data_IF_684003681220
#
_entry.id   IF_684003681220
#
_cell.length_a   1.000
_cell.length_b   1.000
_cell.length_c   1.000
_cell.angle_alpha   90.00
_cell.angle_beta   90.00
_cell.angle_gamma   90.00
#
_symmetry.space_group_name_H-M   'P 1'
#
loop_
_entity.id
_entity.type
_entity.pdbx_description
1 polymer ?
#
# COMPACT_ATOMS: atom_id res chain seq x y z
N UNK A 1 13.40 5.09 18.17
CA UNK A 1 13.14 4.75 19.23
C UNK A 1 11.91 6.16 19.74
N UNK A 2 10.61 5.81 19.69
CA UNK A 2 10.08 7.04 20.09
C UNK A 2 9.51 7.27 20.99
N UNK A 3 9.68 5.93 22.59
CA UNK A 3 8.94 5.58 23.52
C UNK A 3 10.28 4.58 24.10
N UNK A 4 10.83 5.61 25.35
CA UNK A 4 11.75 4.56 26.11
C UNK A 4 11.15 3.60 26.79
N UNK A 5 11.46 2.10 27.23
CA UNK A 5 11.04 1.31 27.60
C UNK A 5 10.61 1.67 29.33
N UNK A 6 11.33 2.33 29.84
CA UNK A 6 11.23 3.01 31.25
C UNK A 6 10.03 3.86 31.24
N UNK A 7 9.37 4.70 30.36
CA UNK A 7 8.52 5.55 30.13
C UNK A 7 7.18 4.45 30.02
N UNK A 8 7.39 3.63 29.13
CA UNK A 8 6.25 3.27 29.01
C UNK A 8 5.58 2.00 30.14
N UNK A 9 7.00 0.94 30.56
CA UNK A 9 6.89 0.32 31.70
C UNK A 9 6.14 1.01 33.30
N UNK A 10 6.35 3.04 33.28
CA UNK A 10 5.82 3.42 34.39
C UNK A 10 4.35 3.55 34.14
N UNK A 11 4.43 3.87 32.84
CA UNK A 11 2.90 3.81 32.49
C UNK A 11 2.00 2.74 32.88
N UNK A 12 2.78 1.84 32.28
CA UNK A 12 1.71 0.45 32.44
C UNK A 12 1.64 0.41 33.97
N UNK A 13 2.54 0.20 34.96
CA UNK A 13 2.53 0.47 36.11
C UNK A 13 1.26 0.77 36.76
N UNK A 14 1.31 2.15 36.49
CA UNK A 14 0.18 3.17 36.83
C UNK A 14 -1.27 3.37 36.08
N UNK A 15 -1.45 1.95 35.53
CA UNK A 15 -2.93 1.49 34.73
C UNK A 15 -3.12 0.66 35.40
N UNK A 16 -2.45 -0.21 36.15
CA UNK A 16 -2.75 -1.07 37.18
C UNK A 16 -2.33 -3.21 36.82
N UNK A 17 -1.29 -2.72 35.82
CA UNK A 17 -0.52 -3.57 35.40
C UNK A 17 0.62 -4.45 36.20
N UNK A 18 0.84 -5.23 36.36
CA UNK A 18 1.80 -6.15 37.47
C UNK A 18 2.57 -7.02 37.27
N UNK A 19 3.59 -7.46 37.91
CA UNK A 19 4.31 -8.45 37.74
C UNK A 19 4.37 -8.67 35.86
N UNK A 20 4.83 -7.56 35.61
CA UNK A 20 5.21 -7.94 33.71
C UNK A 20 6.96 -7.37 33.58
N UNK A 21 7.21 -8.31 32.62
CA UNK A 21 8.17 -8.58 31.48
C UNK A 21 8.03 -6.92 30.02
N UNK A 22 9.34 -6.12 29.92
CA UNK A 22 8.79 -6.09 28.53
C UNK A 22 10.18 -6.45 27.77
N UNK A 23 10.52 -6.46 26.68
CA UNK A 23 11.16 -6.86 25.51
C UNK A 23 11.09 -6.06 24.45
N UNK A 24 11.99 -5.23 23.86
CA UNK A 24 11.77 -4.17 22.71
C UNK A 24 12.15 -5.23 21.32
N UNK A 25 11.26 -5.17 20.66
CA UNK A 25 11.37 -5.56 19.14
C UNK A 25 11.99 -4.86 18.46
N UNK A 26 13.49 -4.69 17.77
CA UNK A 26 13.87 -3.83 16.84
C UNK A 26 13.35 -4.13 15.19
N UNK A 27 12.10 -4.29 15.08
CA UNK A 27 11.25 -4.47 14.05
C UNK A 27 10.41 -2.87 13.93
N UNK A 28 10.46 -2.30 13.07
CA UNK A 28 9.35 -1.14 12.59
C UNK A 28 10.33 0.50 12.72
N UNK A 29 9.75 1.25 11.77
CA UNK A 29 10.12 1.80 11.23
C UNK A 29 9.49 3.69 11.89
N UNK A 30 8.14 3.38 11.91
CA UNK A 30 7.26 4.34 12.16
C UNK A 30 6.90 4.46 13.39
N UNK A 31 6.82 2.82 14.35
CA UNK A 31 6.54 2.87 15.85
C UNK A 31 7.58 1.71 16.47
N UNK A 32 7.41 1.86 17.80
CA UNK A 32 8.08 0.96 18.65
C UNK A 32 7.46 -0.08 18.92
N UNK A 33 7.51 -1.58 18.92
CA UNK A 33 6.80 -2.76 19.53
C UNK A 33 7.56 -2.89 20.56
N UNK A 34 7.18 -3.34 21.49
CA UNK A 34 7.33 -4.50 22.83
C UNK A 34 6.91 -5.38 23.07
N UNK A 35 7.59 -7.01 23.13
CA UNK A 35 6.50 -7.79 24.26
C UNK A 35 6.95 -7.52 25.23
N UNK A 36 5.29 -7.87 25.67
CA UNK A 36 4.47 -7.73 27.25
C UNK A 36 4.41 -8.81 27.53
N UNK A 37 5.21 -9.83 28.65
CA UNK A 37 4.67 -10.33 29.40
C UNK A 37 4.00 -10.57 30.95
N UNK A 38 2.78 -11.54 30.96
CA UNK A 38 1.86 -10.81 32.02
C UNK A 38 0.95 -11.76 32.36
N UNK A 39 1.23 -13.04 33.85
CA UNK A 39 0.29 -13.61 33.95
C UNK A 39 0.25 -14.69 32.97
N UNK A 40 1.02 -15.19 32.71
CA UNK A 40 1.23 -16.25 31.62
C UNK A 40 0.82 -16.42 30.37
N UNK A 41 0.51 -14.86 29.59
CA UNK A 41 0.15 -14.67 29.13
C UNK A 41 1.22 -13.41 28.08
N UNK A 42 1.31 -13.57 26.77
CA UNK A 42 2.28 -12.85 25.63
C UNK A 42 1.44 -11.66 25.09
N UNK A 43 1.33 -10.54 25.04
CA UNK A 43 1.11 -9.64 24.29
C UNK A 43 2.14 -8.69 23.62
N UNK A 44 1.54 -8.33 22.58
CA UNK A 44 2.11 -7.24 21.83
C UNK A 44 2.22 -5.43 22.18
N UNK A 45 3.13 -4.50 22.48
CA UNK A 45 2.27 -3.66 22.68
C UNK A 45 3.07 -2.22 21.48
N UNK A 46 2.52 -2.14 20.67
CA UNK A 46 2.86 -1.06 19.73
C UNK A 46 2.78 0.58 20.31
N UNK A 47 3.65 1.06 20.05
CA UNK A 47 4.28 2.19 21.02
C UNK A 47 3.87 3.26 19.12
N UNK A 48 2.95 4.26 19.90
CA UNK A 48 3.18 5.62 18.43
C UNK A 48 3.63 6.65 18.88
N UNK A 49 4.30 7.22 17.97
CA UNK A 49 5.07 8.71 18.28
C UNK A 49 3.86 9.74 18.57
N UNK A 50 4.21 10.93 19.17
CA UNK A 50 3.13 11.77 20.20
C UNK A 50 1.73 12.45 18.61
N UNK A 51 2.67 12.88 17.58
CA UNK A 51 2.12 13.16 15.97
C UNK A 51 1.44 12.17 15.33
N UNK A 52 1.19 10.71 15.57
CA UNK A 52 0.63 9.83 15.43
C UNK A 52 0.07 8.77 16.50
N UNK A 53 0.16 9.88 17.78
CA UNK A 53 -1.17 9.07 18.93
C UNK A 53 -2.49 8.88 18.46
N UNK A 54 -3.25 9.69 17.43
CA UNK A 54 -4.47 10.12 17.19
C UNK A 54 -4.75 8.12 16.60
N UNK A 55 -4.08 7.50 15.99
CA UNK A 55 -4.61 6.54 15.04
C UNK A 55 -4.46 5.28 15.80
N UNK A 56 -4.44 5.43 17.33
CA UNK A 56 -4.48 4.44 18.12
C UNK A 56 -5.60 3.85 18.03
N UNK A 57 -6.52 4.74 18.61
CA UNK A 57 -8.08 4.88 18.51
C UNK A 57 -9.01 4.24 17.42
N UNK A 58 -8.28 4.63 16.14
CA UNK A 58 -8.96 4.41 14.82
C UNK A 58 -8.06 3.23 14.64
N UNK A 59 -6.82 2.65 14.74
CA UNK A 59 -6.62 0.73 14.45
C UNK A 59 -7.12 0.24 15.32
N UNK A 60 -7.22 0.51 16.68
CA UNK A 60 -7.83 -0.73 17.33
C UNK A 60 -9.74 -0.88 17.56
N UNK A 61 -9.89 0.85 16.56
CA UNK A 61 -11.70 0.29 16.72
C UNK A 61 -11.77 -0.79 14.95
N UNK A 62 -10.57 -0.67 14.12
CA UNK A 62 -11.00 -1.25 13.08
C UNK A 62 -10.04 -3.04 13.09
N UNK A 63 -9.32 -2.83 14.10
CA UNK A 63 -8.75 -4.53 14.76
C UNK A 63 -10.28 -5.15 15.40
N UNK A 64 -10.75 -4.25 16.07
CA UNK A 64 -12.15 -5.48 16.62
C UNK A 64 -12.65 -5.41 15.75
N UNK A 65 -13.10 -4.51 14.71
CA UNK A 65 -14.21 -4.37 13.57
C UNK A 65 -13.62 -5.91 12.82
N UNK A 66 -12.46 -5.86 12.54
CA UNK A 66 -11.93 -7.31 11.88
C UNK A 66 -12.15 -8.23 12.53
N UNK A 67 -11.89 -9.06 13.88
CA UNK A 67 -12.26 -9.91 14.57
C UNK A 67 -13.42 -10.39 14.51
N UNK A 68 -14.52 -9.11 14.46
CA UNK A 68 -15.84 -9.19 14.33
C UNK A 68 -16.35 -10.40 13.14
N UNK A 69 -15.71 -9.92 12.43
CA UNK A 69 -16.00 -10.31 10.83
C UNK A 69 -15.27 -11.46 10.11
N UNK A 70 -14.69 -12.06 11.13
CA UNK A 70 -13.36 -13.01 11.16
C UNK A 70 -12.07 -12.98 10.39
N UNK A 71 -11.72 -12.10 9.82
CA UNK A 71 -10.48 -10.86 9.68
C UNK A 71 -9.34 -11.73 10.41
N UNK A 72 -9.01 -12.56 9.97
CA UNK A 72 -7.55 -12.83 10.54
C UNK A 72 -6.33 -11.80 10.77
N UNK A 73 -6.21 -11.39 12.16
CA UNK A 73 -5.77 -10.27 12.59
C UNK A 73 -5.56 -9.99 14.09
N UNK A 74 -3.93 -9.54 14.68
CA UNK A 74 -4.50 -9.58 15.94
C UNK A 74 -5.60 -8.75 16.86
N UNK A 75 -5.82 -9.99 17.95
CA UNK A 75 -7.13 -9.49 19.10
C UNK A 75 -6.57 -8.48 19.63
N UNK A 76 -7.03 -7.38 19.47
CA UNK A 76 -6.91 -5.57 20.29
C UNK A 76 -7.08 -6.08 21.74
N UNK A 77 -6.52 -6.03 22.68
CA UNK A 77 -7.06 -6.07 24.19
C UNK A 77 -7.43 -4.31 25.09
N UNK A 78 -6.64 -3.30 24.76
CA UNK A 78 -6.82 -2.24 25.23
C UNK A 78 -6.02 -1.36 24.24
N UNK A 79 -6.18 0.06 24.28
CA UNK A 79 -5.26 1.37 23.68
C UNK A 79 -5.21 2.46 24.57
N UNK A 80 -4.10 3.35 24.86
CA UNK A 80 -3.54 4.53 25.45
C UNK A 80 -4.01 5.61 24.43
N UNK A 81 -4.24 6.61 24.51
CA UNK A 81 -4.51 7.88 23.85
C UNK A 81 -4.40 8.90 24.46
N UNK A 82 -2.95 8.69 25.31
CA UNK A 82 -2.95 10.11 26.72
C UNK A 82 -1.80 11.49 26.01
N UNK A 83 -2.50 12.67 25.80
CA UNK A 83 -1.38 13.60 25.92
C UNK A 83 -0.37 13.65 26.02
N UNK A 84 -0.07 13.42 27.83
CA UNK A 84 1.18 13.40 28.49
C UNK A 84 1.63 12.05 29.10
N UNK A 85 1.67 11.38 27.96
CA UNK A 85 2.41 10.14 28.27
C UNK A 85 2.57 8.86 26.55
N UNK A 86 2.27 7.91 26.62
CA UNK A 86 2.91 6.90 25.56
C UNK A 86 1.42 6.33 25.12
N UNK A 87 1.28 6.68 23.28
CA UNK A 87 0.17 6.20 22.61
C UNK A 87 0.20 4.95 22.55
N UNK A 88 -0.14 3.96 22.95
CA UNK A 88 -0.20 2.65 22.58
C UNK A 88 -1.28 1.60 22.15
N UNK A 89 -1.24 0.67 21.64
CA UNK A 89 -1.85 -0.28 21.50
C UNK A 89 -1.39 -1.93 22.25
N UNK A 90 -2.30 -2.59 23.14
CA UNK A 90 -1.63 -3.80 23.26
C UNK A 90 -3.00 -4.76 22.77
N UNK A 91 -2.45 -5.33 22.27
CA UNK A 91 -2.84 -7.12 21.13
C UNK A 91 -2.21 -8.25 22.13
N UNK A 92 -3.07 -8.95 22.24
CA UNK A 92 -2.25 -10.70 22.10
C UNK A 92 -0.97 -10.93 21.12
N UNK A 93 -0.18 -11.28 21.65
CA UNK A 93 0.74 -11.64 20.89
C UNK A 93 0.06 -13.23 19.97
N UNK A 94 0.58 -12.88 18.32
CA UNK A 94 0.14 -13.57 17.96
C UNK A 94 1.41 -14.57 17.29
N UNK A 95 1.24 -16.27 17.36
CA UNK A 95 2.59 -16.72 17.37
C UNK A 95 2.84 -17.36 16.00
N UNK A 96 4.13 -17.08 15.32
CA UNK A 96 4.40 -17.65 13.93
C UNK A 96 5.46 -16.95 13.59
N UNK A 97 5.82 -17.02 12.35
CA UNK A 97 6.87 -16.13 11.40
C UNK A 97 6.13 -15.42 10.25
N UNK A 98 7.00 -14.16 9.56
CA UNK A 98 6.75 -13.65 8.83
C UNK A 98 6.55 -14.63 7.62
N UNK A 99 5.46 -14.35 6.70
CA UNK A 99 5.28 -15.44 5.20
C UNK A 99 6.84 -14.67 4.78
N UNK A 100 7.48 -14.11 4.68
CA UNK A 100 8.77 -13.54 4.29
C UNK A 100 9.84 -14.35 4.72
N UNK A 101 10.21 -14.73 5.85
CA UNK A 101 10.81 -15.58 6.65
C UNK A 101 10.80 -17.28 6.69
N UNK A 102 9.52 -17.27 6.14
CA UNK A 102 9.05 -18.83 5.98
C UNK A 102 9.30 -19.23 4.31
N UNK A 103 8.83 -18.12 3.55
CA UNK A 103 8.86 -18.37 1.81
C UNK A 103 10.05 -19.70 2.01
N UNK A 104 11.17 -19.58 1.96
CA UNK A 104 11.97 -20.74 1.80
C UNK A 104 11.66 -22.35 2.13
N UNK A 105 10.87 -22.38 3.35
CA UNK A 105 10.91 -23.53 3.83
C UNK A 105 9.38 -23.86 3.93
N UNK A 106 8.20 -23.47 2.81
CA UNK A 106 7.31 -23.89 2.15
C UNK A 106 7.00 -24.75 1.00
N UNK A 107 6.46 -25.49 0.71
CA UNK A 107 5.82 -26.79 -0.45
C UNK A 107 4.89 -25.84 -1.12
N UNK A 108 5.01 -25.83 -2.55
CA UNK A 108 4.26 -25.61 -3.80
C UNK A 108 3.12 -25.32 -3.17
N UNK A 109 2.43 -27.06 -2.67
CA UNK A 109 0.90 -26.88 -1.93
C UNK A 109 0.84 -25.63 -1.23
N UNK A 110 1.92 -25.73 0.37
CA UNK A 110 1.25 -24.86 1.55
C UNK A 110 1.16 -23.64 1.05
N UNK A 111 2.18 -23.25 -0.06
CA UNK A 111 2.13 -21.76 -0.94
C UNK A 111 0.69 -21.71 -1.32
N UNK A 112 0.29 -22.57 -2.15
CA UNK A 112 -1.12 -22.13 -2.46
C UNK A 112 -2.20 -22.02 -1.43
N UNK A 113 -1.96 -23.34 -0.81
CA UNK A 113 -2.77 -22.77 0.72
C UNK A 113 -2.92 -21.83 1.13
N UNK A 114 -1.77 -21.26 1.34
CA UNK A 114 -1.67 -19.88 2.23
C UNK A 114 -2.42 -19.19 1.11
N UNK A 115 -1.68 -18.58 0.03
CA UNK A 115 -2.23 -17.53 -0.78
C UNK A 115 -4.04 -17.91 -0.81
N UNK A 116 -4.78 -18.75 -0.62
CA UNK A 116 -5.94 -18.65 -1.12
C UNK A 116 -6.51 -18.28 0.47
N UNK A 117 -6.12 -18.29 1.75
CA UNK A 117 -6.35 -17.70 2.82
C UNK A 117 -5.83 -15.88 3.17
N UNK A 118 -4.83 -15.62 2.35
CA UNK A 118 -4.59 -14.53 2.10
C UNK A 118 -5.16 -13.70 1.40
N UNK A 119 -5.91 -14.25 0.20
CA UNK A 119 -6.93 -13.47 -0.49
C UNK A 119 -8.02 -13.26 0.10
N UNK A 120 -8.31 -14.28 0.23
CA UNK A 120 -10.03 -13.87 1.32
C UNK A 120 -9.80 -13.79 1.88
N UNK A 121 -9.04 -13.30 3.20
CA UNK A 121 -8.57 -12.00 4.56
C UNK A 121 -8.57 -11.35 3.76
N UNK A 122 -7.89 -10.63 2.60
CA UNK A 122 -7.77 -9.56 2.03
C UNK A 122 -9.26 -8.79 1.46
N UNK A 123 -9.53 -9.99 0.94
CA UNK A 123 -10.77 -9.20 0.65
C UNK A 123 -11.85 -9.03 1.41
N UNK A 124 -12.05 -9.78 2.35
CA UNK A 124 -12.93 -9.07 3.81
C UNK A 124 -12.41 -7.86 4.24
N UNK A 125 -11.34 -7.67 3.91
CA UNK A 125 -10.90 -6.05 4.17
C UNK A 125 -11.64 -5.15 3.61
N UNK A 126 -11.76 -5.74 1.98
CA UNK A 126 -12.14 -4.55 1.24
C UNK A 126 -13.87 -4.42 0.75
N UNK A 127 -14.24 -5.35 1.53
CA UNK A 127 -16.22 -5.59 2.17
C UNK A 127 -16.48 -4.12 2.74
N UNK A 128 -15.53 -3.79 3.71
CA UNK A 128 -15.75 -2.76 4.72
C UNK A 128 -16.01 -0.98 3.77
N UNK A 129 -17.17 -0.43 3.66
CA UNK A 129 -17.49 0.28 2.65
C UNK A 129 -17.33 1.75 3.37
N UNK A 130 -16.61 2.34 2.77
CA UNK A 130 -16.61 4.22 3.23
C UNK A 130 -16.98 5.09 2.64
N UNK A 131 -16.85 5.91 2.96
CA UNK A 131 -17.79 7.35 2.38
C UNK A 131 -17.04 7.95 1.68
N UNK A 132 -15.48 8.23 1.20
CA UNK A 132 -14.79 9.07 0.73
C UNK A 132 -13.62 8.61 0.19
N UNK A 133 -12.48 8.95 -0.86
CA UNK A 133 -11.58 8.17 -0.68
C UNK A 133 -9.96 9.19 0.15
N UNK A 134 -9.17 8.43 -0.13
CA UNK A 134 -8.00 9.03 0.61
C UNK A 134 -7.32 8.32 1.85
N UNK A 135 -6.51 8.36 2.35
CA UNK A 135 -5.69 8.17 3.54
C UNK A 135 -6.53 8.38 5.14
N UNK A 136 -6.29 7.60 6.23
CA UNK A 136 -7.05 7.83 7.32
C UNK A 136 -6.49 9.58 7.86
N UNK A 137 -7.69 10.14 8.00
CA UNK A 137 -6.70 11.30 9.07
C UNK A 137 -7.03 11.63 10.62
N UNK A 138 -6.49 12.07 11.06
CA UNK A 138 -6.81 12.14 12.56
C UNK A 138 -8.30 12.28 13.00
N UNK A 139 -9.22 12.60 12.52
CA UNK A 139 -10.67 12.97 12.35
C UNK A 139 -11.69 11.39 12.07
N UNK A 140 -10.63 10.90 11.73
CA UNK A 140 -11.01 9.15 10.93
C UNK A 140 -11.68 9.73 9.40
N UNK A 141 -11.50 10.25 8.99
CA UNK A 141 -12.65 10.72 7.94
C UNK A 141 -11.50 10.34 6.87
N UNK A 142 -11.94 10.11 5.58
CA UNK A 142 -11.25 9.92 4.11
C UNK A 142 -11.56 11.29 3.54
N UNK A 143 -10.57 12.19 2.40
CA UNK A 143 -10.83 13.62 2.52
C UNK A 143 -11.00 13.65 1.37
N UNK A 144 -11.17 13.22 0.08
CA UNK A 144 -11.24 13.19 -1.30
C UNK A 144 -13.05 12.34 -1.57
N UNK A 145 -13.54 13.16 -2.37
CA UNK A 145 -15.11 12.63 -3.20
C UNK A 145 -14.71 11.88 -4.17
N UNK A 146 -13.28 12.05 -4.89
CA UNK A 146 -12.85 11.37 -6.39
C UNK A 146 -11.87 10.97 -6.11
N UNK A 147 -11.37 9.36 -6.29
CA UNK A 147 -10.47 8.52 -6.23
C UNK A 147 -9.21 9.36 -7.70
N UNK A 148 -9.41 9.85 -8.71
CA UNK A 148 -8.63 10.30 -9.22
C UNK A 148 -8.18 11.78 -8.93
N UNK A 149 -8.81 12.68 -8.21
CA UNK A 149 -8.39 13.81 -7.39
C UNK A 149 -7.44 13.15 -5.99
N UNK A 150 -8.14 12.40 -5.47
CA UNK A 150 -6.74 11.76 -4.50
C UNK A 150 -5.89 11.38 -5.26
N UNK A 151 -5.31 10.66 -6.07
CA UNK A 151 -4.29 10.02 -6.60
C UNK A 151 -3.78 11.28 -7.83
N UNK A 152 -4.01 12.18 -8.27
CA UNK A 152 -3.74 13.62 -8.82
C UNK A 152 -2.82 14.40 -7.63
N UNK A 153 -3.59 14.31 -6.52
CA UNK A 153 -3.10 15.05 -5.26
C UNK A 153 -1.49 14.93 -4.48
N UNK A 154 -1.54 13.12 -4.76
CA UNK A 154 -0.54 12.58 -4.17
C UNK A 154 0.71 12.36 -5.03
N UNK A 155 0.30 11.95 -6.33
CA UNK A 155 1.11 12.47 -7.48
C UNK A 155 1.84 14.10 -7.99
N UNK A 156 0.94 15.23 -7.63
CA UNK A 156 1.56 16.37 -7.60
C UNK A 156 2.60 16.56 -6.61
N UNK A 157 1.79 16.61 -4.93
CA UNK A 157 2.96 16.33 -4.16
C UNK A 157 4.22 15.81 -4.15
N UNK A 158 4.40 14.40 -4.94
CA UNK A 158 6.05 13.60 -5.72
C UNK A 158 6.32 14.80 -6.38
N UNK A 159 5.92 15.10 -7.45
CA UNK A 159 6.03 15.83 -8.53
C UNK A 159 6.68 17.06 -8.13
N UNK A 160 6.29 17.97 -7.25
CA UNK A 160 6.87 19.42 -6.65
C UNK A 160 8.10 18.91 -5.68
N UNK A 161 8.32 17.81 -5.23
CA UNK A 161 9.30 17.29 -4.69
C UNK A 161 10.14 17.24 -5.45
N UNK A 162 10.48 16.33 -6.84
CA UNK A 162 11.16 15.82 -7.33
C UNK A 162 11.72 16.96 -8.43
N UNK A 163 10.89 18.29 -8.46
CA UNK A 163 11.37 19.46 -9.17
C UNK A 163 12.27 20.59 -8.30
N UNK A 164 11.90 19.99 -6.67
CA UNK A 164 12.71 20.60 -6.02
C UNK A 164 14.11 20.25 -6.02
N UNK A 165 14.10 18.85 -6.24
CA UNK A 165 15.38 18.02 -6.08
C UNK A 165 16.11 18.56 -6.80
N UNK A 166 15.70 18.48 -8.15
CA UNK A 166 16.21 18.95 -10.06
C UNK A 166 16.13 17.40 -10.94
N UNK A 167 15.29 16.17 -10.01
CA UNK A 167 15.27 14.98 -10.30
C UNK A 167 13.73 14.75 -11.64
N UNK A 168 14.73 15.26 -12.33
CA UNK A 168 13.48 15.53 -14.19
C UNK A 168 13.34 13.88 -14.66
N UNK A 169 13.84 12.86 -13.98
CA UNK A 169 13.42 11.57 -14.16
C UNK A 169 12.73 11.09 -13.65
N UNK A 170 12.16 11.46 -11.94
CA UNK A 170 11.28 10.97 -11.46
C UNK A 170 9.55 12.39 -11.58
N UNK A 171 10.68 13.23 -12.42
CA UNK A 171 9.33 14.33 -12.63
C UNK A 171 8.69 13.48 -13.87
N UNK A 172 9.23 13.43 -14.69
CA UNK A 172 8.46 12.60 -15.92
C UNK A 172 7.75 11.48 -15.94
N UNK A 173 7.99 10.37 -14.67
CA UNK A 173 7.36 9.65 -14.18
C UNK A 173 5.90 9.93 -13.63
N UNK A 174 6.02 11.35 -12.85
CA UNK A 174 4.76 11.76 -12.27
C UNK A 174 4.11 12.77 -13.17
N UNK A 175 4.44 13.17 -14.44
CA UNK A 175 3.58 13.62 -15.37
C UNK A 175 2.84 12.32 -16.69
N UNK A 176 3.65 11.49 -16.64
CA UNK A 176 3.29 10.36 -17.09
C UNK A 176 2.06 9.34 -16.60
N UNK A 177 2.02 9.54 -15.11
CA UNK A 177 1.20 9.21 -14.43
C UNK A 177 -0.17 9.78 -13.93
N UNK A 178 -0.01 11.15 -13.99
CA UNK A 178 -0.93 11.96 -14.28
C UNK A 178 -1.86 11.96 -15.28
N UNK A 179 -0.67 12.13 -16.21
CA UNK A 179 -2.13 11.48 -17.82
C UNK A 179 -2.87 10.48 -17.53
N UNK A 180 -2.19 9.66 -16.87
CA UNK A 180 -2.35 7.88 -16.91
C UNK A 180 -3.70 7.98 -15.68
N UNK A 181 -4.09 8.79 -15.19
CA UNK A 181 -5.25 8.87 -13.91
C UNK A 181 -6.37 8.91 -14.52
N UNK A 182 -6.76 9.94 -15.26
CA UNK A 182 -7.48 10.18 -16.45
C UNK A 182 -8.30 9.31 -16.92
N UNK A 183 -7.41 7.77 -17.22
CA UNK A 183 -8.08 6.55 -17.74
C UNK A 183 -8.70 5.70 -16.73
N UNK A 184 -8.89 5.96 -15.23
CA UNK A 184 -8.68 4.79 -14.40
C UNK A 184 -10.02 5.30 -14.06
N UNK A 185 -10.52 3.90 -13.92
CA UNK A 185 -12.31 3.81 -13.52
C UNK A 185 -12.30 4.55 -11.82
N UNK A 186 -13.61 5.57 -11.29
CA UNK A 186 -13.51 5.25 -10.09
C UNK A 186 -13.96 4.18 -9.41
N UNK A 187 -12.97 3.61 -8.10
CA UNK A 187 -13.30 2.35 -7.29
C UNK A 187 -14.63 2.57 -6.73
N UNK A 188 -14.95 1.69 -6.00
CA UNK A 188 -16.05 1.82 -5.58
C UNK A 188 -15.79 1.74 -3.60
N UNK A 189 -15.97 2.80 -3.01
CA UNK A 189 -15.60 3.12 -1.86
C UNK A 189 -15.34 2.05 -0.80
N UNK A 190 -14.52 1.39 -0.30
CA UNK A 190 -14.05 0.56 0.52
C UNK A 190 -12.43 0.78 1.02
N UNK A 191 -12.74 -0.26 2.52
CA UNK A 191 -11.07 -0.23 2.86
C UNK A 191 -10.21 -0.99 2.02
N UNK A 192 -8.91 -0.44 2.27
CA UNK A 192 -7.68 -0.75 1.61
C UNK A 192 -6.83 -1.06 2.99
N UNK A 193 -6.25 -2.01 2.94
CA UNK A 193 -4.89 -2.32 3.76
C UNK A 193 -3.72 -2.17 2.39
N UNK A 194 -3.03 -0.62 2.25
CA UNK A 194 -1.90 -0.05 1.46
C UNK A 194 -1.03 -0.93 2.24
N UNK A 195 -0.52 -1.30 3.21
CA UNK A 195 1.01 -2.50 3.32
C UNK A 195 1.06 -3.36 3.69
N UNK A 196 0.53 -4.07 2.74
CA UNK A 196 0.12 -5.59 1.52
C UNK A 196 1.71 -6.10 1.80
N UNK A 197 2.65 -6.47 2.72
CA UNK A 197 3.74 -7.31 2.56
C UNK A 197 3.44 -8.58 2.69
N UNK A 198 4.90 -9.21 2.42
CA UNK A 198 5.23 -10.63 3.09
C UNK A 198 5.39 -10.36 4.91
N UNK A 199 6.25 -9.56 5.02
CA UNK A 199 6.73 -9.07 6.43
C UNK A 199 5.56 -8.78 7.03
N UNK A 200 4.66 -8.41 6.86
CA UNK A 200 3.24 -7.93 7.55
C UNK A 200 1.93 -9.30 7.48
N UNK A 201 2.22 -10.10 7.36
CA UNK A 201 1.72 -11.69 6.93
C UNK A 201 2.39 -13.04 7.83
N UNK A 202 1.71 -13.14 8.80
CA UNK A 202 2.02 -14.18 9.94
C UNK A 202 1.43 -15.24 9.83
N UNK A 203 2.36 -16.56 9.47
CA UNK A 203 2.01 -17.84 9.51
C UNK A 203 2.46 -18.82 10.58
N UNK A 204 1.38 -19.56 11.27
CA UNK A 204 1.36 -20.58 12.35
C UNK A 204 2.23 -21.61 12.11
N UNK A 205 2.69 -22.50 12.74
CA UNK A 205 3.46 -23.26 12.60
C UNK A 205 2.60 -24.85 11.99
N UNK A 206 1.70 -24.82 11.69
CA UNK A 206 0.81 -25.74 11.39
C UNK A 206 0.72 -25.05 9.60
N UNK A 207 1.38 -23.68 9.12
CA UNK A 207 1.53 -23.14 7.81
C UNK A 207 0.46 -22.62 7.38
N UNK A 208 -0.61 -21.97 8.03
CA UNK A 208 -1.71 -21.19 8.09
C UNK A 208 -1.52 -19.83 8.35
N UNK A 209 -2.34 -19.01 8.09
CA UNK A 209 -2.47 -17.89 8.13
C UNK A 209 -2.94 -17.51 9.54
N UNK A 210 -2.00 -17.13 10.43
CA UNK A 210 -2.50 -16.53 11.60
C UNK A 210 -3.38 -15.54 12.00
N UNK A 211 -2.36 -13.97 11.37
CA UNK A 211 -2.83 -12.89 10.84
C UNK A 211 -1.94 -12.12 9.73
N UNK A 212 -2.78 -11.07 9.75
CA UNK A 212 -2.26 -9.78 9.27
C UNK A 212 -2.14 -8.83 10.25
N UNK A 213 -1.10 -7.98 10.05
CA UNK A 213 -0.43 -6.94 11.16
C UNK A 213 -0.11 -6.07 10.21
N UNK A 214 0.00 -4.55 11.39
CA UNK A 214 0.89 -3.39 10.83
C UNK A 214 -0.67 -2.78 10.12
N UNK A 215 -1.62 -2.49 10.43
CA UNK A 215 -2.59 -1.61 10.07
C UNK A 215 -2.63 -0.25 9.39
N UNK A 216 -1.63 0.44 10.52
CA UNK A 216 -1.28 2.07 9.93
C UNK A 216 -1.54 2.54 8.51
N UNK A 217 -1.70 2.07 7.53
CA UNK A 217 -1.40 2.15 6.42
C UNK A 217 -2.72 1.69 6.16
N UNK A 218 -3.84 2.31 6.63
CA UNK A 218 -5.59 1.96 6.21
C UNK A 218 -5.80 3.02 5.36
N UNK A 219 -6.16 3.18 3.99
CA UNK A 219 -7.21 3.54 3.35
C UNK A 219 -8.46 3.34 2.56
N UNK A 220 -8.68 4.59 1.94
CA UNK A 220 -9.92 4.23 1.47
C UNK A 220 -9.61 4.26 -0.25
N UNK A 221 -9.97 3.49 -0.93
CA UNK A 221 -10.00 3.27 -2.61
C UNK A 221 -9.86 1.89 -3.13
N UNK A 222 -9.18 2.09 -3.91
CA UNK A 222 -8.93 1.01 -4.45
C UNK A 222 -8.23 -0.19 -4.07
N UNK A 223 -8.60 -1.55 -4.10
CA UNK A 223 -7.84 -3.23 -3.38
C UNK A 223 -6.52 -3.13 -4.13
N UNK A 224 -6.39 -3.00 -5.66
CA UNK A 224 -5.29 -3.30 -6.36
C UNK A 224 -3.97 -2.30 -5.55
N UNK A 225 -4.59 -1.47 -4.98
CA UNK A 225 -3.49 -0.48 -4.61
C UNK A 225 -2.88 -1.33 -3.75
N UNK A 226 -3.50 -1.94 -2.74
CA UNK A 226 -2.53 -2.53 -1.57
C UNK A 226 -1.70 -3.49 -1.97
N UNK A 227 -2.42 -4.37 -2.88
CA UNK A 227 -1.80 -5.83 -3.79
C UNK A 227 -0.93 -5.28 -4.77
N UNK A 228 -0.54 -4.07 -5.07
CA UNK A 228 0.49 -3.35 -5.56
C UNK A 228 1.58 -3.15 -5.13
N UNK A 229 1.48 -3.23 -3.59
CA UNK A 229 2.57 -2.88 -2.30
C UNK A 229 3.70 -3.92 -2.45
N UNK A 230 2.87 -5.43 -2.44
CA UNK A 230 3.87 -6.67 -2.49
C UNK A 230 4.30 -7.01 -3.91
N UNK A 231 3.76 -6.54 -4.83
CA UNK A 231 4.57 -6.53 -6.49
C UNK A 231 5.87 -5.03 -6.18
N UNK A 232 5.61 -4.36 -5.63
CA UNK A 232 6.97 -3.45 -5.41
C UNK A 232 7.63 -3.88 -4.69
N UNK A 233 7.90 -4.36 -3.59
CA UNK A 233 8.40 -4.93 -3.05
C UNK A 233 9.25 -6.52 -2.87
N UNK A 234 8.72 -7.17 -3.30
CA UNK A 234 8.97 -8.55 -3.85
C UNK A 234 9.17 -8.78 -5.03
N UNK A 235 8.54 -8.19 -6.04
CA UNK A 235 9.20 -8.35 -6.97
C UNK A 235 8.42 -10.03 -7.81
N UNK A 236 8.41 -10.31 -8.82
CA UNK A 236 7.41 -11.04 -9.25
C UNK A 236 8.27 -12.62 -9.01
N UNK A 237 8.10 -12.64 -7.63
CA UNK A 237 8.52 -14.11 -6.52
C UNK A 237 7.26 -14.81 -6.63
N UNK A 238 7.95 -16.53 -6.24
CA UNK A 238 6.33 -17.40 -6.43
C UNK A 238 5.57 -17.15 -5.44
N UNK A 239 5.50 -16.26 -4.53
CA UNK A 239 4.17 -16.13 -3.49
C UNK A 239 3.70 -15.12 -4.47
N UNK A 240 4.18 -13.78 -4.87
CA UNK A 240 3.61 -12.67 -5.30
C UNK A 240 2.74 -13.22 -6.63
N UNK A 241 3.14 -14.20 -7.57
CA UNK A 241 2.82 -14.45 -8.50
C UNK A 241 1.50 -15.44 -8.45
N UNK A 242 1.50 -16.00 -7.08
CA UNK A 242 0.25 -17.31 -6.35
C UNK A 242 -1.01 -16.06 -6.02
N UNK A 243 -0.59 -14.79 -5.40
CA UNK A 243 -1.64 -14.20 -4.59
C UNK A 243 -2.14 -13.29 -5.97
N UNK A 244 -1.39 -13.05 -7.08
CA UNK A 244 -1.86 -12.12 -7.97
C UNK A 244 -2.46 -12.69 -8.72
N UNK A 245 -2.68 -14.48 -9.24
CA UNK A 245 -3.47 -15.19 -9.37
C UNK A 245 -4.93 -15.30 -8.64
N UNK A 246 -4.62 -15.65 -7.65
CA UNK A 246 -5.93 -16.12 -6.69
C UNK A 246 -7.20 -14.75 -6.66
N UNK A 247 -6.03 -13.81 -6.91
CA UNK A 247 -6.88 -12.21 -6.81
C UNK A 247 -7.52 -12.32 -8.22
N UNK A 248 -6.85 -12.41 -9.33
CA UNK A 248 -7.47 -12.21 -10.64
C UNK A 248 -6.88 -11.58 -11.27
N UNK A 249 -5.13 -10.91 -10.92
CA UNK A 249 -4.80 -9.79 -11.47
C UNK A 249 -3.95 -10.05 -12.54
N UNK A 250 -3.27 -11.61 -12.61
CA UNK A 250 -2.32 -11.80 -13.01
C UNK A 250 -2.53 -12.21 -15.02
N UNK A 251 -3.91 -12.85 -15.19
CA UNK A 251 -4.33 -13.24 -16.60
C UNK A 251 -4.73 -12.21 -17.36
N UNK A 252 -5.53 -10.77 -16.59
CA UNK A 252 -6.24 -9.81 -17.19
C UNK A 252 -5.72 -8.80 -17.50
N UNK A 253 -5.03 -8.34 -18.64
CA UNK A 253 -4.35 -7.09 -18.83
C UNK A 253 -5.21 -5.91 -18.79
N UNK A 254 -6.28 -5.74 -18.62
CA UNK A 254 -6.37 -4.66 -17.78
C UNK A 254 -6.27 -4.02 -16.26
N UNK A 255 -6.60 -4.97 -15.16
CA UNK A 255 -6.36 -5.09 -14.37
C UNK A 255 -4.98 -5.38 -14.07
N UNK A 256 -3.70 -5.90 -15.36
CA UNK A 256 -2.36 -5.60 -15.01
C UNK A 256 -2.07 -4.23 -15.56
N UNK A 257 -2.03 -3.77 -15.98
CA UNK A 257 -2.11 -2.61 -16.24
C UNK A 257 -2.12 -1.49 -15.01
N UNK A 258 -3.08 -1.40 -14.69
CA UNK A 258 -3.85 -0.69 -13.22
C UNK A 258 -2.55 -1.37 -12.55
N UNK A 259 -2.44 -2.44 -11.82
CA UNK A 259 -1.57 -3.02 -11.12
C UNK A 259 -0.10 -2.45 -11.19
N UNK A 260 0.31 -2.18 -12.66
CA UNK A 260 1.45 -1.48 -13.11
C UNK A 260 1.52 -0.15 -12.65
N UNK A 261 0.78 0.18 -12.74
CA UNK A 261 0.28 1.70 -12.56
C UNK A 261 0.43 2.22 -11.35
N UNK A 262 -0.48 1.28 -10.24
CA UNK A 262 -0.20 1.42 -8.75
C UNK A 262 0.89 1.26 -8.20
N UNK A 263 1.74 0.47 -8.99
CA UNK A 263 3.09 -0.26 -8.27
C UNK A 263 4.02 0.95 -8.73
N UNK A 264 3.85 1.87 -9.77
CA UNK A 264 4.94 3.18 -10.28
C UNK A 264 4.46 3.90 -9.23
N UNK A 265 3.23 4.36 -8.59
CA UNK A 265 2.62 5.23 -7.84
C UNK A 265 3.12 5.40 -6.69
N UNK A 266 2.98 3.53 -5.92
CA UNK A 266 3.69 3.57 -4.98
C UNK A 266 5.20 4.09 -4.94
N UNK A 267 6.03 3.50 -6.02
CA UNK A 267 7.33 3.85 -6.00
C UNK A 267 7.75 5.31 -6.11
N UNK A 268 6.91 6.24 -6.36
CA UNK A 268 7.19 7.73 -6.70
C UNK A 268 6.99 8.21 -4.90
N UNK A 269 5.81 7.98 -4.55
CA UNK A 269 5.25 8.05 -2.91
C UNK A 269 6.38 7.30 -1.81
N UNK A 270 7.50 5.87 -2.14
CA UNK A 270 8.35 5.92 -1.34
C UNK A 270 9.40 6.86 -1.74
N UNK A 271 10.22 7.02 -2.89
CA UNK A 271 10.64 7.83 -3.52
C UNK A 271 11.62 9.02 -2.37
N UNK A 272 9.71 9.76 -2.72
CA UNK A 272 9.66 11.22 -2.15
C UNK A 272 9.81 11.08 -0.50
N UNK A 273 9.35 10.13 0.13
CA UNK A 273 9.88 9.84 1.51
C UNK A 273 11.32 9.42 2.05
N UNK A 274 11.96 8.52 0.98
CA UNK A 274 13.17 8.68 1.26
C UNK A 274 13.87 9.46 1.34
N UNK A 275 14.27 10.86 0.62
CA UNK A 275 14.69 11.69 0.54
C UNK A 275 14.26 13.36 1.86
N UNK A 276 13.06 12.86 2.37
CA UNK A 276 12.46 13.59 3.32
C UNK A 276 13.09 13.31 4.38
N UNK A 277 13.68 14.60 5.43
CA UNK A 277 14.49 14.14 6.62
C UNK A 277 13.65 13.09 7.39
N UNK A 278 14.36 12.44 8.05
CA UNK A 278 13.74 11.52 8.69
C UNK A 278 13.80 12.09 9.64
N UNK A 279 12.85 11.73 10.92
CA UNK A 279 12.73 11.67 12.22
C UNK A 279 13.90 11.46 13.09
N UNK A 280 14.53 11.67 13.84
CA UNK A 280 16.21 10.86 14.50
C UNK A 280 16.39 9.80 14.48
N UNK A 281 15.60 8.94 13.73
CA UNK A 281 15.75 7.16 14.41
C UNK A 281 14.73 6.35 13.21
N UNK A 282 14.91 6.75 11.83
CA UNK A 282 14.39 6.08 11.02
C UNK A 282 16.06 5.10 10.59
N UNK A 283 15.47 3.85 10.09
CA UNK A 283 17.05 2.88 9.27
C UNK A 283 17.03 3.55 7.76
N UNK A 284 17.91 4.55 7.60
CA UNK A 284 17.89 5.01 6.05
C UNK A 284 18.39 3.49 5.05
N UNK A 285 18.77 2.26 5.71
CA UNK A 285 18.55 0.81 5.27
C UNK A 285 17.60 0.60 4.85
N UNK A 286 16.47 0.25 5.61
CA UNK A 286 15.48 0.26 5.44
C UNK A 286 14.73 0.89 4.12
N UNK A 287 14.62 2.20 3.80
CA UNK A 287 14.42 2.35 2.92
C UNK A 287 15.51 2.63 1.61
N UNK A 288 15.98 2.53 1.73
CA UNK A 288 17.01 2.26 0.58
C UNK A 288 16.99 0.49 -0.07
N UNK A 289 16.75 -0.16 0.86
CA UNK A 289 15.81 -1.34 0.51
C UNK A 289 14.75 -1.55 -0.24
N UNK A 290 13.71 -0.33 0.18
CA UNK A 290 12.54 -0.50 -0.39
C UNK A 290 12.76 0.02 -1.76
N UNK A 291 13.90 1.39 -2.05
CA UNK A 291 14.17 1.70 -3.34
C UNK A 291 14.87 0.77 -4.34
N UNK A 292 15.62 -0.01 -3.65
CA UNK A 292 16.36 -0.91 -4.67
C UNK A 292 15.58 -1.84 -5.39
N UNK A 293 14.15 -2.26 -4.46
CA UNK A 293 13.11 -3.58 -4.97
C UNK A 293 12.24 -3.01 -6.10
N UNK A 294 11.78 -1.16 -5.52
CA UNK A 294 11.03 -0.16 -6.54
C UNK A 294 12.03 -0.20 -7.93
N UNK A 295 12.72 0.08 -8.25
CA UNK A 295 13.59 0.31 -9.01
C UNK A 295 13.58 -1.10 -9.99
N UNK A 296 13.96 -2.02 -9.78
CA UNK A 296 13.07 -3.05 -10.84
C UNK A 296 11.90 -2.59 -11.54
N UNK A 297 10.75 -2.31 -10.53
CA UNK A 297 9.47 -2.33 -11.24
C UNK A 297 9.68 -0.91 -12.15
N UNK A 298 10.41 0.18 -11.39
CA UNK A 298 10.55 1.32 -12.53
C UNK A 298 11.23 0.85 -13.75
N UNK A 299 12.08 -0.33 -14.14
CA UNK A 299 12.49 -0.38 -15.23
C UNK A 299 11.44 -1.20 -16.11
N UNK A 300 11.03 -2.25 -15.87
CA UNK A 300 9.97 -2.71 -16.22
C UNK A 300 8.62 -1.98 -17.06
N UNK A 301 7.93 -0.75 -16.20
CA UNK A 301 7.39 0.39 -16.29
C UNK A 301 7.74 1.33 -17.40
N UNK A 302 8.91 1.45 -17.40
CA UNK A 302 9.61 2.43 -18.31
C UNK A 302 9.55 2.28 -19.30
N UNK A 303 9.83 0.92 -19.93
CA UNK A 303 9.26 0.35 -20.99
C UNK A 303 8.10 0.08 -21.76
N UNK A 304 7.47 0.13 -20.44
CA UNK A 304 5.77 -0.08 -20.52
C UNK A 304 5.34 1.23 -21.05
N UNK A 305 5.94 2.22 -20.42
CA UNK A 305 5.31 3.86 -20.68
C UNK A 305 5.79 4.13 -21.95
N UNK A 306 7.23 3.91 -22.82
CA UNK A 306 7.83 3.97 -23.90
C UNK A 306 7.08 3.16 -24.96
N UNK A 307 6.32 2.37 -24.62
CA UNK A 307 5.43 1.29 -25.63
C UNK A 307 4.27 1.95 -25.50
N UNK A 308 3.55 2.35 -24.19
CA UNK A 308 2.48 3.08 -24.64
C UNK A 308 2.38 4.57 -25.17
N UNK A 309 4.15 5.43 -25.08
CA UNK A 309 4.02 6.50 -25.87
C UNK A 309 4.14 6.12 -26.96
N UNK A 310 5.34 4.78 -27.60
CA UNK A 310 4.97 4.47 -28.84
C UNK A 310 3.73 4.48 -29.94
N UNK A 311 2.86 3.70 -29.20
CA UNK A 311 1.47 3.44 -29.52
C UNK A 311 0.72 4.56 -29.51
N UNK A 312 0.98 5.77 -28.54
CA UNK A 312 -0.13 7.27 -28.86
C UNK A 312 0.30 7.69 -30.37
N UNK A 313 1.87 7.69 -30.07
CA UNK A 313 2.67 8.36 -30.86
C UNK A 313 1.97 7.59 -32.26
N UNK A 314 2.05 6.46 -32.43
CA UNK A 314 1.77 5.60 -33.88
C UNK A 314 -0.18 6.23 -34.50
N UNK A 315 -0.89 5.85 -33.06
CA UNK A 315 -2.09 6.18 -33.27
C UNK A 315 -2.33 7.69 -33.63
N UNK A 316 -2.11 8.75 -32.69
CA UNK A 316 -1.63 10.26 -33.55
C UNK A 316 -1.05 10.07 -35.13
N UNK A 317 -0.23 9.56 -35.13
CA UNK A 317 -0.32 9.82 -36.89
C UNK A 317 -1.30 9.04 -37.76
N UNK A 318 -1.96 7.77 -37.37
CA UNK A 318 -2.98 7.22 -37.95
C UNK A 318 -3.80 7.83 -38.12
N UNK A 319 -4.17 8.39 -37.19
CA UNK A 319 -5.33 9.50 -36.93
C UNK A 319 -5.24 10.73 -37.86
N UNK A 320 -4.06 11.17 -38.28
CA UNK A 320 -3.57 12.59 -39.03
C UNK A 320 -3.69 11.96 -40.39
N UNK A 321 -3.19 10.55 -40.56
CA UNK A 321 -3.21 10.28 -42.14
C UNK A 321 -4.66 9.96 -42.15
N UNK A 322 -5.59 9.14 -41.50
CA UNK A 322 -7.14 9.22 -41.64
C UNK A 322 -7.83 10.12 -41.96
N UNK A 323 -7.35 11.23 -40.98
CA UNK A 323 -7.92 12.88 -41.56
C UNK A 323 -7.82 13.58 -42.83
N UNK A 324 -6.66 13.30 -43.16
CA UNK A 324 -6.19 13.55 -44.51
C UNK A 324 -6.78 12.82 -45.56
N UNK A 325 -6.69 11.48 -45.04
CA UNK A 325 -7.07 10.52 -46.67
C UNK A 325 -8.74 11.04 -47.06
N UNK A 326 -9.53 11.34 -45.59
CA UNK A 326 -10.78 12.10 -45.79
C UNK A 326 -11.38 12.89 -46.25
N UNK A 327 -10.39 14.42 -45.90
CA UNK A 327 -10.53 15.72 -46.66
C UNK A 327 -9.69 15.48 -47.81
N UNK A 328 -9.12 14.38 -48.52
CA UNK A 328 -8.24 14.10 -49.38
C UNK A 328 -9.90 13.30 -50.27
N UNK A 329 -10.42 12.02 -49.81
CA UNK A 329 -11.24 11.83 -50.71
C UNK A 329 -12.97 13.13 -50.90
N UNK A 330 -13.11 13.91 -49.72
CA UNK A 330 -13.76 14.68 -50.00
C UNK A 330 -13.42 15.67 -50.83
N UNK A 331 -12.18 15.94 -51.26
CA UNK A 331 -11.81 17.07 -52.02
C UNK A 331 -12.39 16.53 -53.46
N UNK A 332 -11.97 15.55 -53.59
CA UNK A 332 -11.99 14.36 -54.81
C UNK A 332 -13.34 14.04 -55.90
N UNK A 333 -14.65 14.10 -54.31
CA UNK A 333 -15.48 14.11 -54.26
C UNK A 333 -16.72 15.76 -54.97
N UNK A 334 -15.89 16.63 -54.43
CA UNK A 334 -16.39 18.30 -54.85
C UNK A 334 -16.02 18.42 -56.10
N UNK A 335 -14.65 17.87 -56.42
CA UNK A 335 -14.30 17.96 -57.42
C UNK A 335 -14.87 17.26 -58.38
N UNK A 336 -15.43 16.47 -58.66
CA UNK A 336 -16.29 15.62 -59.48
C UNK A 336 -17.82 15.94 -59.35
N UNK A 337 -18.38 16.59 -58.44
CA UNK A 337 -19.49 17.27 -58.41
C UNK A 337 -19.69 18.37 -59.22
N UNK A 338 -18.23 19.49 -58.92
CA UNK A 338 -18.30 20.64 -59.63
C UNK A 338 -17.49 20.48 -61.39
N UNK A 339 -17.73 19.63 -61.75
CA UNK A 339 -17.35 19.36 -63.16
C UNK A 339 -18.54 18.39 -63.64
N UNK A 340 -19.77 18.29 -63.07
CA UNK A 340 -20.65 18.35 -63.84
C UNK A 340 -21.82 19.02 -63.36
N UNK A 341 -21.84 20.06 -63.03
CA UNK A 341 -22.53 21.81 -63.22
C UNK A 341 -21.67 22.36 -64.05
#
# INVERSE_FOLDING_TARGET
MFTTKEGLANQLKTEGWKDFTLEYVPKGVMTDTYILKSNQTTYAVRCYPIFRSWLTKIEYGYLQAFVRNGIKVPVPFVYSNKKDGVSYIIYYWVEGETLKDKNDKLSEEQINSICDEVVENYRKISEFKTTKYGRVAEEGLFNYDSWKRFLQSEIEQSRLFFKHEKDEENVEICDGLYEYVEQIEEPSHCLVWSDFSLDNIIISDDNKLAAFIDFEGLMSGDPILGVSYLLSQEGNSRITRCILQKYGLYDNPEQRKLLDFYSVFRYIRLATYSKLPTPNNSPRDIIDNFLHYASTVKCDFKKHIDCVERMKRWFRIMKKKLTILIITALLSLMAIVGACC
#
